data_IF_270245696392
#
_entry.id   IF_270245696392
#
_cell.length_a   1.000
_cell.length_b   1.000
_cell.length_c   1.000
_cell.angle_alpha   90.00
_cell.angle_beta   90.00
_cell.angle_gamma   90.00
#
_symmetry.space_group_name_H-M   'P 1'
#
loop_
_entity.id
_entity.type
_entity.pdbx_description
1 polymer ?
#
# COMPACT_ATOMS: atom_id res chain seq x y z
N UNK A 1 -12.67 29.43 55.40
CA UNK A 1 -11.78 28.38 55.06
C UNK A 1 -11.64 27.95 53.70
N UNK A 2 -10.79 27.90 52.66
CA UNK A 2 -10.50 28.48 51.33
C UNK A 2 -11.96 28.05 50.17
N UNK A 3 -12.15 28.07 49.39
CA UNK A 3 -12.25 28.28 47.86
C UNK A 3 -11.37 27.14 46.88
N UNK A 4 -11.63 26.37 46.49
CA UNK A 4 -10.61 26.51 45.57
C UNK A 4 -11.75 26.77 43.79
N UNK A 5 -10.85 27.60 43.12
CA UNK A 5 -10.66 28.35 41.71
C UNK A 5 -10.84 26.88 40.52
N UNK A 6 -11.86 26.97 39.53
CA UNK A 6 -11.73 26.29 38.19
C UNK A 6 -10.51 26.92 37.53
N UNK A 7 -10.82 25.70 36.34
CA UNK A 7 -10.33 26.29 35.26
C UNK A 7 -10.57 24.75 34.10
N UNK A 8 -10.64 24.78 32.50
CA UNK A 8 -10.98 24.41 31.73
C UNK A 8 -12.12 23.52 31.14
N UNK A 9 -13.42 23.92 31.16
CA UNK A 9 -13.83 23.53 30.26
C UNK A 9 -14.69 23.75 29.22
N UNK A 10 -13.98 25.45 28.63
CA UNK A 10 -13.81 25.82 27.17
C UNK A 10 -13.38 25.77 25.93
N UNK A 11 -12.40 24.36 25.93
CA UNK A 11 -11.61 24.58 24.54
C UNK A 11 -12.52 23.64 23.79
N UNK A 12 -13.17 22.29 24.69
CA UNK A 12 -13.56 21.18 23.74
C UNK A 12 -14.76 21.46 23.16
N UNK A 13 -16.33 22.55 23.94
CA UNK A 13 -17.15 23.17 23.26
C UNK A 13 -16.85 24.11 22.09
N UNK A 14 -15.89 24.90 21.85
CA UNK A 14 -15.65 25.63 20.72
C UNK A 14 -15.06 25.11 19.91
N UNK A 15 -14.51 23.76 19.97
CA UNK A 15 -14.16 22.53 18.72
C UNK A 15 -15.62 22.37 18.26
N UNK A 16 -16.35 21.17 19.28
CA UNK A 16 -17.80 20.89 18.62
C UNK A 16 -18.46 21.68 17.70
N UNK A 17 -18.28 23.43 18.55
CA UNK A 17 -19.10 24.24 17.74
C UNK A 17 -18.73 24.85 16.27
N UNK A 18 -17.08 24.54 16.28
CA UNK A 18 -16.90 25.21 14.88
C UNK A 18 -16.53 23.52 14.23
N UNK A 19 -16.70 23.01 14.43
CA UNK A 19 -17.22 21.77 13.66
C UNK A 19 -18.82 21.38 13.17
N UNK A 20 -19.89 21.61 14.24
CA UNK A 20 -20.90 21.81 13.65
C UNK A 20 -21.37 22.93 12.80
N UNK A 21 -20.42 23.86 12.78
CA UNK A 21 -21.08 25.31 12.01
C UNK A 21 -20.38 24.94 10.52
N UNK A 22 -19.01 24.11 10.64
CA UNK A 22 -18.31 23.53 9.42
C UNK A 22 -19.01 22.28 8.71
N UNK A 23 -19.75 21.79 9.27
CA UNK A 23 -20.38 20.54 8.42
C UNK A 23 -21.75 20.89 8.72
N UNK A 24 -22.72 21.61 9.01
CA UNK A 24 -23.83 22.42 8.57
C UNK A 24 -23.57 23.95 6.98
N UNK A 25 -22.37 24.32 6.76
CA UNK A 25 -22.13 25.00 5.57
C UNK A 25 -21.88 23.80 4.49
N UNK A 26 -20.82 22.61 5.03
CA UNK A 26 -21.00 21.71 4.15
C UNK A 26 -22.09 21.31 3.49
N UNK A 27 -23.06 21.10 3.90
CA UNK A 27 -24.26 20.44 4.16
C UNK A 27 -25.15 21.25 3.12
N UNK A 28 -25.26 22.98 3.74
CA UNK A 28 -25.75 23.80 2.80
C UNK A 28 -25.57 24.19 1.79
N UNK A 29 -23.74 24.16 1.51
CA UNK A 29 -23.32 24.34 0.40
C UNK A 29 -23.38 23.24 -0.80
N UNK A 30 -23.64 21.64 -0.12
CA UNK A 30 -23.84 20.55 -0.99
C UNK A 30 -25.65 20.34 -1.80
N UNK A 31 -26.65 21.22 -0.65
CA UNK A 31 -27.87 21.52 -1.24
C UNK A 31 -28.07 22.74 -2.33
N UNK A 32 -27.28 23.41 -2.12
CA UNK A 32 -27.38 24.92 -2.98
C UNK A 32 -26.67 24.44 -4.38
N UNK A 33 -25.62 23.99 -4.21
CA UNK A 33 -25.17 22.89 -6.19
C UNK A 33 -25.87 21.98 -5.97
N UNK A 34 -26.70 21.19 -5.48
CA UNK A 34 -28.31 20.39 -5.97
C UNK A 34 -29.22 20.90 -6.43
N UNK A 35 -29.54 22.53 -5.74
CA UNK A 35 -30.47 23.30 -6.07
C UNK A 35 -30.25 24.28 -7.36
N UNK A 36 -28.93 24.51 -8.06
CA UNK A 36 -28.49 24.69 -8.92
C UNK A 36 -28.68 24.27 -10.18
N UNK A 37 -28.82 23.13 -10.13
CA UNK A 37 -28.82 22.37 -10.89
C UNK A 37 -29.68 20.90 -11.82
N UNK A 38 -31.04 21.79 -11.48
CA UNK A 38 -32.01 21.42 -12.91
C UNK A 38 -32.85 22.48 -13.80
N UNK A 39 -31.75 22.26 -15.06
CA UNK A 39 -32.71 23.13 -15.97
C UNK A 39 -33.47 22.03 -16.86
N UNK A 40 -35.05 22.60 -16.62
CA UNK A 40 -35.50 21.73 -17.92
C UNK A 40 -35.15 22.09 -19.34
N UNK A 41 -35.46 20.78 -19.99
CA UNK A 41 -35.04 20.64 -21.59
C UNK A 41 -35.65 21.73 -22.57
N UNK A 42 -36.82 22.29 -21.92
CA UNK A 42 -36.92 23.77 -22.57
C UNK A 42 -36.31 25.11 -22.12
N UNK A 43 -35.67 24.91 -20.77
CA UNK A 43 -34.76 26.31 -20.43
C UNK A 43 -33.11 25.91 -21.13
N UNK A 44 -33.01 24.76 -21.82
CA UNK A 44 -31.33 24.52 -22.08
C UNK A 44 -31.89 24.99 -23.66
N UNK A 45 -32.89 24.99 -24.13
CA UNK A 45 -33.76 25.46 -25.47
C UNK A 45 -33.17 27.30 -25.67
N UNK A 46 -34.03 27.18 -24.80
CA UNK A 46 -33.92 29.04 -24.64
C UNK A 46 -32.48 29.51 -24.44
N UNK A 47 -31.71 28.75 -23.76
CA UNK A 47 -30.28 29.45 -23.16
C UNK A 47 -29.33 29.36 -24.41
N UNK A 48 -29.76 28.26 -25.92
CA UNK A 48 -29.38 28.08 -26.90
C UNK A 48 -29.52 29.35 -27.75
N UNK A 49 -30.72 29.79 -27.74
CA UNK A 49 -31.61 30.72 -28.48
C UNK A 49 -31.36 32.16 -28.02
N UNK A 50 -30.76 32.01 -26.83
CA UNK A 50 -29.83 33.15 -26.17
C UNK A 50 -28.61 34.08 -26.45
N UNK A 51 -27.64 32.69 -26.64
CA UNK A 51 -26.39 32.65 -27.09
C UNK A 51 -26.11 32.92 -28.83
N UNK A 52 -26.88 33.83 -29.48
CA UNK A 52 -27.09 34.27 -30.89
C UNK A 52 -26.71 35.97 -30.37
N UNK A 53 -26.77 36.52 -29.35
CA UNK A 53 -26.86 38.08 -29.52
C UNK A 53 -25.62 38.46 -28.59
N UNK A 54 -24.51 38.91 -29.23
CA UNK A 54 -24.05 40.38 -28.84
C UNK A 54 -23.39 40.80 -27.47
N UNK A 55 -22.13 40.79 -27.06
CA UNK A 55 -21.51 41.70 -26.86
C UNK A 55 -21.31 41.29 -24.71
N UNK A 56 -20.36 40.14 -24.81
CA UNK A 56 -20.35 40.24 -23.23
C UNK A 56 -18.90 41.30 -22.96
N UNK A 57 -19.49 42.59 -22.16
CA UNK A 57 -18.49 43.11 -21.10
C UNK A 57 -17.56 41.92 -20.68
N UNK A 58 -16.02 42.37 -20.10
CA UNK A 58 -15.17 42.50 -19.48
C UNK A 58 -15.66 42.65 -18.28
N UNK A 59 -15.60 41.69 -16.75
CA UNK A 59 -15.43 42.38 -15.21
C UNK A 59 -15.50 41.19 -14.61
N UNK A 60 -14.47 40.03 -14.73
CA UNK A 60 -14.43 39.23 -13.10
C UNK A 60 -12.80 39.19 -13.67
N UNK A 61 -12.04 40.18 -13.48
CA UNK A 61 -11.20 40.05 -13.27
C UNK A 61 -10.39 41.05 -12.20
N UNK A 62 -11.08 41.19 -11.45
CA UNK A 62 -10.94 42.60 -10.00
C UNK A 62 -10.26 41.62 -8.67
N UNK A 63 -9.86 40.64 -8.47
CA UNK A 63 -9.20 39.91 -7.58
C UNK A 63 -8.21 38.97 -8.09
N UNK A 64 -7.42 39.29 -7.24
CA UNK A 64 -5.54 38.93 -7.40
C UNK A 64 -4.56 39.24 -8.10
N UNK A 65 -3.61 39.93 -7.90
CA UNK A 65 -2.76 40.47 -8.92
C UNK A 65 -1.44 39.68 -8.79
N UNK A 66 -1.31 38.43 -8.29
CA UNK A 66 -0.43 37.46 -8.61
C UNK A 66 -0.30 36.32 -9.49
N UNK A 67 -1.42 36.43 -10.01
CA UNK A 67 -2.05 35.00 -11.24
C UNK A 67 -1.73 36.04 -12.65
N UNK A 68 -0.83 37.24 -13.08
CA UNK A 68 -1.12 38.21 -14.01
C UNK A 68 0.50 37.87 -14.49
N UNK A 69 1.57 37.18 -14.47
CA UNK A 69 3.06 37.44 -14.66
C UNK A 69 2.53 35.47 -15.38
N UNK A 70 2.63 35.61 -16.36
CA UNK A 70 2.66 34.51 -17.39
C UNK A 70 1.97 34.53 -18.21
N UNK A 71 1.81 35.21 -19.33
CA UNK A 71 0.66 35.20 -20.33
C UNK A 71 1.54 36.07 -21.57
N UNK A 72 2.70 35.87 -22.08
CA UNK A 72 3.22 36.82 -23.07
C UNK A 72 3.03 35.27 -24.01
N UNK A 73 2.46 36.32 -25.31
CA UNK A 73 2.61 35.56 -26.60
C UNK A 73 3.76 34.85 -27.34
N UNK A 74 3.22 33.63 -27.88
CA UNK A 74 3.98 32.70 -28.26
C UNK A 74 3.78 33.25 -30.10
N UNK A 75 4.80 33.05 -31.02
CA UNK A 75 4.57 33.34 -32.34
C UNK A 75 4.38 32.52 -33.46
N UNK A 76 4.24 31.73 -34.06
CA UNK A 76 3.82 30.49 -35.05
C UNK A 76 4.59 29.85 -35.31
N UNK A 77 4.37 28.48 -35.61
CA UNK A 77 5.61 27.21 -35.40
C UNK A 77 6.07 27.34 -36.96
N UNK A 78 7.18 27.52 -37.13
CA UNK A 78 8.22 26.81 -37.99
C UNK A 78 8.54 25.81 -37.43
N UNK A 79 8.18 24.38 -38.68
CA UNK A 79 8.48 23.07 -38.70
C UNK A 79 10.41 22.98 -38.88
N UNK A 80 10.67 22.63 -37.57
CA UNK A 80 12.31 22.55 -37.38
C UNK A 80 11.98 21.35 -37.54
N UNK A 81 13.22 20.81 -38.99
CA UNK A 81 13.98 19.93 -39.40
C UNK A 81 14.73 18.91 -38.02
N UNK A 82 14.30 17.64 -37.91
CA UNK A 82 15.22 17.47 -36.87
C UNK A 82 16.44 17.14 -37.51
N UNK A 83 17.45 17.32 -36.80
CA UNK A 83 18.66 17.13 -36.98
C UNK A 83 18.98 15.70 -36.01
N UNK A 84 19.51 14.65 -37.13
CA UNK A 84 19.68 13.34 -36.07
C UNK A 84 21.04 13.63 -35.32
N UNK A 85 21.33 13.74 -33.84
CA UNK A 85 21.96 13.96 -33.37
C UNK A 85 23.04 12.71 -33.51
N UNK A 86 24.34 12.85 -32.98
CA UNK A 86 25.52 12.07 -33.35
C UNK A 86 25.17 11.02 -31.31
N UNK A 87 25.66 9.64 -31.60
CA UNK A 87 25.43 8.99 -29.96
C UNK A 87 26.78 9.54 -29.65
N UNK A 88 27.53 10.30 -29.58
CA UNK A 88 28.93 10.53 -28.82
C UNK A 88 28.69 11.98 -27.46
N UNK A 89 27.48 12.76 -27.51
CA UNK A 89 27.40 13.67 -26.58
C UNK A 89 27.14 13.61 -25.10
N UNK A 90 26.63 11.87 -24.81
CA UNK A 90 26.29 11.74 -23.34
C UNK A 90 27.50 11.26 -22.79
N UNK A 91 27.91 10.57 -23.58
CA UNK A 91 29.12 9.31 -22.69
C UNK A 91 30.53 10.71 -22.55
N UNK A 92 30.67 11.82 -23.75
CA UNK A 92 31.64 12.60 -23.31
C UNK A 92 31.59 13.52 -21.87
N UNK A 93 29.77 13.91 -22.00
CA UNK A 93 29.45 14.52 -20.57
C UNK A 93 29.61 13.93 -19.40
N UNK A 94 29.63 12.76 -19.34
CA UNK A 94 29.32 11.73 -18.28
C UNK A 94 31.23 11.68 -18.18
N UNK A 95 31.94 11.65 -19.15
CA UNK A 95 33.46 11.34 -18.67
C UNK A 95 34.01 12.88 -18.42
N UNK A 96 33.45 14.17 -18.74
CA UNK A 96 33.98 15.71 -17.70
C UNK A 96 33.16 15.73 -15.92
N UNK A 97 32.26 15.19 -16.63
CA UNK A 97 31.74 15.12 -15.11
C UNK A 97 32.25 13.90 -13.81
N UNK A 98 32.78 13.42 -13.88
CA UNK A 98 33.72 12.12 -13.49
C UNK A 98 35.02 12.53 -13.06
N UNK A 99 35.79 13.65 -13.63
CA UNK A 99 36.68 14.91 -13.40
C UNK A 99 36.16 15.57 -11.83
N UNK A 100 34.96 16.09 -11.97
CA UNK A 100 34.36 16.87 -10.52
C UNK A 100 33.54 15.80 -9.51
N UNK A 101 34.57 15.12 -9.00
CA UNK A 101 34.54 14.50 -7.69
C UNK A 101 33.21 14.36 -7.14
N UNK A 102 31.97 14.49 -7.43
CA UNK A 102 30.68 14.11 -6.83
C UNK A 102 29.79 13.61 -7.68
N UNK A 103 30.03 11.93 -7.55
CA UNK A 103 29.17 10.62 -8.64
C UNK A 103 27.32 11.58 -7.95
N UNK A 104 26.90 11.16 -9.51
CA UNK A 104 25.61 11.79 -9.21
C UNK A 104 24.95 10.74 -8.90
N UNK A 105 25.04 9.63 -8.31
CA UNK A 105 24.06 8.64 -8.27
C UNK A 105 24.79 7.95 -7.50
N UNK A 106 24.07 6.89 -6.08
CA UNK A 106 24.36 6.11 -5.57
C UNK A 106 25.14 4.90 -5.87
N UNK A 107 26.50 4.84 -5.24
CA UNK A 107 27.32 3.93 -5.46
C UNK A 107 27.75 2.83 -4.45
N UNK A 108 26.93 1.73 -4.88
CA UNK A 108 26.98 0.44 -3.99
C UNK A 108 28.23 -0.50 -4.24
N UNK A 109 28.77 -0.72 -3.22
CA UNK A 109 30.30 -2.16 -3.50
C UNK A 109 30.44 -3.17 -3.30
N UNK A 110 29.60 -4.20 -4.06
CA UNK A 110 29.42 -5.43 -3.32
C UNK A 110 31.19 -6.10 -3.46
N UNK A 111 31.72 -6.64 -2.42
CA UNK A 111 32.92 -7.50 -2.57
C UNK A 111 32.83 -8.78 -1.63
N UNK A 112 33.07 -9.65 -1.64
CA UNK A 112 33.46 -10.93 -1.12
C UNK A 112 35.02 -10.95 -0.93
N UNK A 113 34.82 -10.65 0.01
CA UNK A 113 36.62 -10.17 0.99
C UNK A 113 36.94 -11.41 1.36
N UNK A 114 36.89 -12.68 0.98
CA UNK A 114 37.36 -14.34 1.19
C UNK A 114 38.81 -14.41 1.13
N UNK A 115 40.13 -13.12 0.48
CA UNK A 115 41.43 -12.99 0.20
C UNK A 115 42.01 -12.06 0.80
N UNK A 116 41.77 -11.08 1.81
CA UNK A 116 42.51 -10.10 2.39
C UNK A 116 43.16 -10.91 3.35
N UNK A 117 44.69 -11.01 3.81
CA UNK A 117 45.12 -11.30 5.37
C UNK A 117 44.58 -10.48 6.01
N UNK A 118 45.11 -9.57 5.73
CA UNK A 118 44.67 -8.41 7.26
C UNK A 118 43.38 -7.52 6.95
N UNK A 119 42.09 -8.14 6.76
CA UNK A 119 40.74 -7.72 5.96
C UNK A 119 40.79 -6.23 6.76
N UNK A 120 41.02 -5.77 8.01
CA UNK A 120 40.26 -4.58 8.09
C UNK A 120 41.30 -3.53 7.63
N UNK A 121 42.82 -3.70 8.31
CA UNK A 121 44.06 -2.46 7.50
C UNK A 121 43.94 -2.07 6.01
N UNK A 122 43.90 -3.58 5.36
CA UNK A 122 43.76 -3.42 3.97
C UNK A 122 42.35 -2.42 3.38
N UNK A 123 41.50 -2.62 3.89
CA UNK A 123 40.26 -2.40 3.88
C UNK A 123 40.42 -0.22 4.25
N UNK A 124 40.92 -0.55 5.41
CA UNK A 124 41.50 1.12 5.88
C UNK A 124 41.90 1.59 4.90
N UNK A 125 43.08 1.08 4.88
CA UNK A 125 44.50 1.57 3.56
C UNK A 125 43.30 1.21 2.08
N UNK A 126 42.51 0.97 1.65
CA UNK A 126 41.97 0.99 0.36
C UNK A 126 40.72 2.18 0.33
N UNK A 127 39.92 2.48 1.14
CA UNK A 127 39.14 3.98 1.79
C UNK A 127 40.34 4.86 1.49
N UNK A 128 41.75 4.85 2.11
CA UNK A 128 42.10 6.26 2.24
C UNK A 128 42.75 6.32 0.96
N UNK A 129 43.05 5.36 0.20
CA UNK A 129 43.93 5.32 -0.88
C UNK A 129 42.88 5.35 -2.17
N UNK A 130 42.15 5.08 -2.54
CA UNK A 130 41.11 4.72 -3.53
C UNK A 130 39.86 5.62 -3.70
N UNK A 131 39.95 6.51 -4.59
CA UNK A 131 38.93 7.37 -4.16
C UNK A 131 37.55 6.57 -5.04
N UNK A 132 37.49 5.48 -5.59
CA UNK A 132 36.52 4.81 -6.43
C UNK A 132 35.67 4.37 -4.85
N UNK A 133 36.81 3.93 -3.80
CA UNK A 133 35.84 3.31 -2.83
C UNK A 133 35.67 4.30 -1.69
N UNK A 134 36.50 5.45 -2.04
CA UNK A 134 36.24 6.22 -0.41
C UNK A 134 34.74 7.27 -1.04
N UNK A 135 34.67 6.97 -2.14
CA UNK A 135 33.49 8.11 -2.65
C UNK A 135 32.23 7.54 -2.90
N UNK A 136 32.32 5.65 -2.33
CA UNK A 136 30.88 5.16 -2.34
C UNK A 136 30.22 5.42 -1.44
N UNK A 137 28.59 5.20 -1.42
CA UNK A 137 27.71 5.81 -0.77
C UNK A 137 26.97 4.27 -0.13
N UNK A 138 27.91 3.08 -0.03
CA UNK A 138 27.31 1.67 0.66
C UNK A 138 28.34 0.69 0.15
N UNK A 139 29.49 0.22 1.39
CA UNK A 139 29.95 -0.64 0.90
C UNK A 139 29.11 -2.30 1.99
N UNK A 140 29.54 -3.07 1.12
CA UNK A 140 28.11 -4.25 1.52
C UNK A 140 29.53 -5.77 1.55
N UNK A 141 29.92 -6.54 2.67
CA UNK A 141 30.70 -7.38 2.33
C UNK A 141 29.92 -8.34 3.55
N UNK A 142 30.51 -9.67 2.88
CA UNK A 142 29.96 -10.65 3.41
C UNK A 142 31.55 -11.45 4.05
N UNK A 143 30.96 -12.14 5.19
CA UNK A 143 32.70 -12.87 5.82
C UNK A 143 32.21 -13.90 6.63
N UNK A 144 32.77 -14.93 7.11
CA UNK A 144 32.57 -15.60 8.21
C UNK A 144 33.22 -15.06 9.28
N UNK A 145 34.31 -14.53 9.79
CA UNK A 145 34.58 -14.72 10.79
C UNK A 145 34.08 -13.34 11.69
N UNK A 146 33.31 -12.72 11.02
CA UNK A 146 32.12 -11.46 11.74
C UNK A 146 30.83 -12.47 12.31
N UNK A 147 30.92 -12.86 13.59
CA UNK A 147 30.17 -13.21 14.73
C UNK A 147 30.18 -12.37 16.23
N UNK A 148 29.13 -12.65 16.56
CA UNK A 148 28.81 -12.44 18.06
C UNK A 148 29.54 -11.78 19.11
N UNK A 149 30.94 -12.72 18.80
CA UNK A 149 32.28 -12.32 19.28
C UNK A 149 33.14 -11.09 18.97
N UNK A 150 33.02 -10.61 17.65
CA UNK A 150 33.44 -9.34 17.13
C UNK A 150 33.15 -8.16 17.55
N UNK A 151 33.25 -6.93 18.27
CA UNK A 151 32.86 -5.86 18.46
C UNK A 151 32.62 -4.29 17.20
N UNK A 152 31.86 -3.86 17.31
CA UNK A 152 31.80 -3.19 16.22
C UNK A 152 32.62 -2.31 16.11
N UNK A 153 33.44 -1.87 16.79
CA UNK A 153 34.41 -0.86 16.88
C UNK A 153 35.56 -1.21 16.21
N UNK A 154 35.96 -2.32 16.07
CA UNK A 154 36.81 -3.69 15.40
C UNK A 154 36.33 -3.50 14.17
N UNK A 155 35.79 -3.12 13.44
CA UNK A 155 35.12 -3.22 12.25
C UNK A 155 34.60 -2.16 11.28
N UNK A 156 34.38 -0.73 12.06
CA UNK A 156 34.21 0.24 11.63
C UNK A 156 35.22 1.53 11.15
N UNK A 157 34.44 1.47 9.45
CA UNK A 157 35.81 2.27 9.10
C UNK A 157 35.88 3.85 9.04
N UNK A 158 36.62 4.17 8.94
CA UNK A 158 36.72 6.18 9.03
C UNK A 158 36.10 6.76 8.04
N UNK A 159 34.58 7.19 8.53
CA UNK A 159 33.80 7.55 7.54
C UNK A 159 32.72 7.03 7.18
N UNK A 160 32.74 6.04 7.50
CA UNK A 160 31.66 5.15 7.48
C UNK A 160 30.28 4.38 8.61
N UNK A 161 29.37 4.40 8.47
CA UNK A 161 28.74 3.71 9.59
C UNK A 161 28.08 2.22 9.44
N UNK A 162 28.72 1.46 10.22
CA UNK A 162 28.74 0.05 10.07
C UNK A 162 26.86 -0.10 10.64
N UNK A 163 26.76 -1.28 9.85
CA UNK A 163 25.46 -1.89 9.74
C UNK A 163 25.48 -3.61 9.66
N UNK A 164 25.65 -4.11 10.72
CA UNK A 164 25.45 -5.58 11.03
C UNK A 164 24.43 -6.50 10.94
N UNK A 165 24.02 -7.02 10.11
CA UNK A 165 22.86 -8.26 9.94
C UNK A 165 22.74 -9.50 11.49
N UNK A 166 24.26 -9.86 11.95
CA UNK A 166 24.23 -10.62 13.13
C UNK A 166 23.98 -9.90 14.40
N UNK A 167 23.51 -9.08 14.79
CA UNK A 167 23.41 -7.92 15.23
C UNK A 167 21.72 -7.82 16.16
N UNK A 168 21.42 -8.31 17.21
CA UNK A 168 19.93 -7.96 17.50
C UNK A 168 20.36 -5.75 17.84
N UNK A 169 19.01 -5.87 17.82
CA UNK A 169 18.57 -4.51 17.93
C UNK A 169 19.12 -3.58 19.05
N UNK A 170 18.85 -4.29 19.87
CA UNK A 170 19.48 -4.48 21.17
C UNK A 170 20.91 -3.98 21.42
N UNK A 171 21.65 -4.06 20.85
CA UNK A 171 23.23 -4.64 20.88
C UNK A 171 23.87 -3.24 19.98
N UNK A 172 23.20 -2.78 18.63
CA UNK A 172 24.39 -1.91 17.53
C UNK A 172 23.33 -0.68 18.47
N UNK A 173 23.66 -0.01 19.65
CA UNK A 173 23.05 1.34 19.92
C UNK A 173 22.38 2.32 18.96
N UNK A 174 22.30 1.69 18.24
CA UNK A 174 21.20 2.64 17.39
C UNK A 174 19.71 2.40 17.66
N UNK A 175 19.14 3.32 17.81
CA UNK A 175 17.31 3.27 18.15
C UNK A 175 17.04 3.35 16.91
N UNK A 176 16.59 2.43 16.59
CA UNK A 176 15.42 2.26 15.28
C UNK A 176 14.21 2.44 16.58
N UNK A 177 13.59 3.49 16.06
CA UNK A 177 12.53 3.59 16.39
C UNK A 177 10.99 2.06 16.60
N UNK A 178 11.64 0.98 16.95
CA UNK A 178 10.71 0.14 17.40
C UNK A 178 10.15 0.31 18.37
N UNK A 179 8.91 0.85 18.22
CA UNK A 179 7.64 1.12 19.17
C UNK A 179 7.48 -0.11 20.17
N UNK A 180 8.19 -0.82 21.16
CA UNK A 180 7.85 -0.82 22.22
C UNK A 180 6.64 -0.54 22.99
N UNK A 181 5.63 -0.72 22.04
CA UNK A 181 4.30 -0.33 23.06
C UNK A 181 4.12 -1.11 24.23
N UNK A 182 4.36 -0.15 25.08
CA UNK A 182 3.99 -1.40 26.97
C UNK A 182 2.35 -0.97 26.53
N UNK A 183 1.80 -1.44 25.76
CA UNK A 183 0.17 -1.54 25.70
C UNK A 183 -0.27 -3.13 26.05
N UNK A 184 -0.86 -3.09 26.57
CA UNK A 184 -2.05 -4.28 26.80
C UNK A 184 -1.97 -5.33 25.37
N UNK A 185 -1.95 -6.91 25.77
CA UNK A 185 -1.61 -7.69 24.77
C UNK A 185 -2.75 -8.52 23.99
N UNK A 186 -3.48 -7.13 24.22
CA UNK A 186 -4.48 -7.71 23.11
C UNK A 186 -5.42 -6.85 22.29
N UNK A 187 -5.25 -5.28 22.54
CA UNK A 187 -6.02 -4.20 21.70
C UNK A 187 -5.20 -3.74 20.99
N UNK A 188 -5.01 -3.69 19.65
CA UNK A 188 -4.77 -2.60 18.53
C UNK A 188 -5.23 -1.19 18.61
N UNK A 189 -3.68 -0.41 18.64
CA UNK A 189 -3.73 0.85 18.99
C UNK A 189 -3.03 1.78 17.74
N UNK A 190 -3.30 2.68 17.14
CA UNK A 190 -2.63 3.24 16.50
C UNK A 190 -2.34 4.41 16.93
N UNK A 191 -1.47 4.83 16.31
CA UNK A 191 -0.72 6.51 17.09
C UNK A 191 -1.14 7.57 16.04
N UNK A 192 -1.38 8.85 16.22
CA UNK A 192 -1.39 9.70 15.68
C UNK A 192 -0.10 9.94 14.10
N UNK A 193 1.15 9.76 14.38
CA UNK A 193 1.89 9.45 13.27
C UNK A 193 1.66 8.20 12.41
N UNK A 194 1.46 7.14 12.68
CA UNK A 194 1.39 6.35 11.70
C UNK A 194 -0.21 6.30 10.89
N UNK A 195 -1.27 6.96 11.87
CA UNK A 195 -2.66 7.91 10.73
C UNK A 195 -2.10 8.63 10.06
N UNK A 196 -1.42 9.89 10.33
CA UNK A 196 -0.43 11.23 9.63
C UNK A 196 0.23 10.84 8.45
N UNK A 197 1.07 9.34 8.78
CA UNK A 197 2.05 8.98 7.21
C UNK A 197 0.98 8.24 6.21
N UNK A 198 0.09 7.30 7.01
CA UNK A 198 -0.84 6.58 5.81
C UNK A 198 -1.82 7.58 5.24
N UNK A 199 -2.54 9.08 5.87
CA UNK A 199 -3.00 9.91 5.04
C UNK A 199 -2.25 10.48 3.85
N UNK A 200 -0.57 11.08 4.17
CA UNK A 200 0.50 11.56 3.55
C UNK A 200 0.66 10.29 2.32
N UNK A 201 0.54 9.50 2.31
CA UNK A 201 1.11 8.14 1.29
C UNK A 201 -0.47 7.81 0.76
N UNK A 202 -1.23 8.79 0.85
CA UNK A 202 -2.53 8.29 -0.16
C UNK A 202 -2.36 9.08 -1.47
N UNK A 203 -2.75 8.14 -2.58
CA UNK A 203 -2.23 8.47 -3.86
C UNK A 203 -3.45 9.79 -4.55
N UNK A 204 -3.31 10.96 -4.36
CA UNK A 204 -4.55 12.04 -5.33
C UNK A 204 -4.87 11.71 -6.17
N UNK A 205 -4.66 11.29 -7.14
CA UNK A 205 -5.38 10.36 -8.34
C UNK A 205 -6.32 9.76 -8.34
N UNK A 206 -6.28 8.62 -6.82
CA UNK A 206 -7.67 7.57 -6.91
C UNK A 206 -8.66 8.06 -6.90
N UNK A 207 -9.57 7.36 -7.78
CA UNK A 207 -11.18 7.48 -7.66
C UNK A 207 -11.57 8.06 -5.99
N UNK A 208 -12.83 8.89 -6.04
CA UNK A 208 -13.37 8.77 -4.23
C UNK A 208 -14.10 7.93 -4.31
N UNK A 209 -14.06 7.81 -2.89
CA UNK A 209 -15.39 6.57 -2.40
C UNK A 209 -16.55 7.22 -2.49
N UNK A 210 -17.71 6.41 -1.93
CA UNK A 210 -18.85 6.46 -1.56
C UNK A 210 -19.40 7.75 -0.20
N UNK A 211 -18.14 8.12 0.19
CA UNK A 211 -18.04 8.79 1.57
C UNK A 211 -17.92 10.24 1.00
N UNK A 212 -17.58 10.68 -0.74
CA UNK A 212 -17.32 11.67 -1.13
C UNK A 212 -15.96 12.35 -0.90
N UNK A 213 -15.45 11.80 0.13
CA UNK A 213 -14.30 12.60 0.22
C UNK A 213 -13.39 12.62 -0.82
N UNK A 214 -12.76 13.41 -1.26
CA UNK A 214 -11.49 13.18 -1.90
C UNK A 214 -9.95 12.75 -1.60
N UNK A 215 -9.44 11.96 -2.40
CA UNK A 215 -7.57 11.58 -1.48
C UNK A 215 -7.31 12.81 -1.57
N UNK A 216 -7.28 13.95 -2.42
CA UNK A 216 -6.20 14.73 -2.58
C UNK A 216 -6.37 15.56 -0.82
N UNK A 217 -7.60 16.01 -0.72
CA UNK A 217 -8.30 16.66 0.57
C UNK A 217 -7.58 15.87 1.76
N UNK A 218 -7.59 14.77 2.18
CA UNK A 218 -6.49 13.45 3.04
C UNK A 218 -5.21 13.80 2.53
N UNK A 219 -4.77 13.77 1.56
CA UNK A 219 -3.69 13.80 1.70
C UNK A 219 -2.93 15.50 1.69
N UNK A 220 -3.45 16.65 1.57
CA UNK A 220 -2.93 18.20 1.73
C UNK A 220 -3.17 17.84 3.41
N UNK A 221 -4.50 17.86 3.62
CA UNK A 221 -4.94 18.42 5.23
C UNK A 221 -4.40 17.04 6.21
N UNK A 222 -3.97 15.80 6.00
CA UNK A 222 -3.35 14.85 6.71
C UNK A 222 -3.04 15.00 7.72
N UNK A 223 -2.39 16.42 7.85
CA UNK A 223 -1.75 16.86 9.35
C UNK A 223 -2.44 17.04 10.67
N UNK A 224 -3.73 18.13 9.57
CA UNK A 224 -4.50 18.82 10.65
C UNK A 224 -5.95 17.57 10.81
N UNK A 225 -5.87 16.75 9.90
CA UNK A 225 -7.00 15.66 9.98
C UNK A 225 -6.48 14.33 10.61
N UNK A 226 -5.43 14.23 10.91
CA UNK A 226 -4.63 12.92 11.50
C UNK A 226 -5.06 12.54 13.13
N UNK A 227 -5.03 13.88 13.55
CA UNK A 227 -5.95 13.64 15.05
C UNK A 227 -7.27 13.35 15.11
N UNK A 228 -8.09 13.46 14.37
CA UNK A 228 -9.66 13.23 14.12
C UNK A 228 -9.80 11.73 13.84
N UNK A 229 -8.62 11.13 12.51
CA UNK A 229 -9.19 9.98 12.02
C UNK A 229 -8.21 9.09 13.25
N UNK A 230 -7.48 9.75 14.35
CA UNK A 230 -6.43 8.53 15.08
C UNK A 230 -7.83 8.15 15.87
N UNK A 231 -8.74 9.04 16.12
CA UNK A 231 -9.32 8.94 17.41
C UNK A 231 -10.55 8.49 17.11
N UNK A 232 -11.19 8.26 15.91
CA UNK A 232 -12.35 7.29 15.10
C UNK A 232 -11.82 6.12 14.64
N UNK A 233 -10.54 6.01 14.57
CA UNK A 233 -9.70 4.48 13.75
C UNK A 233 -9.36 4.22 15.44
N UNK A 234 -9.26 4.42 16.64
CA UNK A 234 -8.89 3.88 18.06
C UNK A 234 -10.04 3.50 18.38
N UNK A 235 -11.33 4.01 18.46
CA UNK A 235 -12.66 3.74 18.66
C UNK A 235 -12.77 2.33 17.90
N UNK A 236 -13.08 1.93 16.73
CA UNK A 236 -13.36 1.48 16.11
C UNK A 236 -12.55 0.01 15.86
N UNK A 237 -11.36 0.37 16.25
CA UNK A 237 -10.37 -1.09 16.62
C UNK A 237 -10.56 -1.36 18.45
N UNK A 238 -11.07 -0.61 19.23
CA UNK A 238 -11.44 -0.85 20.97
C UNK A 238 -13.11 -1.42 20.65
N UNK A 239 -13.86 -0.78 20.25
CA UNK A 239 -15.25 -1.10 20.08
C UNK A 239 -15.26 -2.40 18.99
N UNK A 240 -14.03 -2.98 18.29
CA UNK A 240 -14.38 -4.10 17.49
C UNK A 240 -15.27 -3.76 16.53
N UNK A 241 -15.58 -2.57 16.39
CA UNK A 241 -16.42 -2.06 15.04
C UNK A 241 -16.33 -1.11 13.92
N UNK A 242 -16.46 -1.58 12.75
CA UNK A 242 -16.33 -0.69 11.92
C UNK A 242 -16.91 0.26 11.29
N UNK A 243 -17.20 1.62 11.01
CA UNK A 243 -17.88 2.77 10.92
C UNK A 243 -18.97 2.14 9.67
N UNK A 244 -20.29 2.29 9.53
CA UNK A 244 -20.80 2.12 8.73
C UNK A 244 -20.60 2.62 7.23
N UNK A 245 -20.33 4.06 7.30
CA UNK A 245 -19.97 4.71 6.36
C UNK A 245 -18.06 4.70 5.80
N UNK A 246 -17.40 3.75 6.48
CA UNK A 246 -15.99 2.66 6.37
C UNK A 246 -16.75 1.31 5.23
N UNK A 247 -17.53 0.75 5.74
CA UNK A 247 -17.91 -0.68 4.96
C UNK A 247 -18.99 -0.21 3.62
N UNK A 248 -19.48 0.93 3.19
CA UNK A 248 -20.39 1.21 1.82
C UNK A 248 -18.95 1.31 0.88
N UNK A 249 -19.39 0.37 -0.36
CA UNK A 249 -18.92 0.16 -1.38
C UNK A 249 -19.40 0.29 -2.69
N UNK A 250 -18.81 1.37 -3.57
CA UNK A 250 -19.46 1.07 -4.34
C UNK A 250 -18.72 0.15 -5.69
N UNK A 251 -19.40 -0.88 -6.32
CA UNK A 251 -18.84 -1.47 -7.51
C UNK A 251 -18.72 -0.82 -8.65
N UNK A 252 -17.87 -0.99 -9.53
CA UNK A 252 -17.18 -0.62 -10.59
C UNK A 252 -17.02 -1.45 -11.42
N UNK A 253 -17.58 -2.26 -12.69
CA UNK A 253 -17.52 -3.62 -13.51
C UNK A 253 -16.43 -2.58 -14.53
N UNK A 254 -15.45 -3.34 -14.84
CA UNK A 254 -14.48 -3.38 -14.83
C UNK A 254 -13.98 -4.45 -16.17
N UNK A 255 -14.50 -4.05 -17.62
CA UNK A 255 -13.81 -5.38 -18.71
C UNK A 255 -12.37 -5.55 -18.49
N UNK A 256 -12.67 -7.14 -18.23
CA UNK A 256 -11.17 -7.97 -18.19
C UNK A 256 -10.62 -8.50 -19.98
N UNK A 257 -11.59 -8.36 -21.38
CA UNK A 257 -11.61 -8.55 -22.33
C UNK A 257 -11.82 -7.44 -23.13
N UNK A 258 -11.44 -6.55 -24.14
CA UNK A 258 -11.71 -5.85 -24.98
C UNK A 258 -13.51 -6.02 -25.96
N UNK A 259 -13.72 -7.01 -26.35
CA UNK A 259 -14.52 -7.85 -26.52
C UNK A 259 -15.95 -8.64 -25.35
N UNK A 260 -16.72 -7.89 -25.17
CA UNK A 260 -17.83 -8.33 -24.05
C UNK A 260 -18.75 -9.57 -24.60
N UNK A 261 -18.29 -10.77 -23.70
CA UNK A 261 -19.77 -11.66 -24.53
C UNK A 261 -20.30 -11.92 -23.40
N UNK A 262 -20.38 -11.96 -22.15
CA UNK A 262 -20.74 -12.47 -20.44
C UNK A 262 -20.40 -11.21 -19.40
N UNK A 263 -21.31 -11.38 -18.70
CA UNK A 263 -21.21 -10.53 -17.43
C UNK A 263 -19.93 -11.02 -16.48
N UNK A 264 -19.05 -12.04 -16.75
CA UNK A 264 -18.06 -12.37 -15.86
C UNK A 264 -16.90 -12.29 -17.03
N UNK A 265 -17.17 -11.61 -17.87
CA UNK A 265 -16.12 -10.62 -18.72
C UNK A 265 -15.53 -9.58 -18.24
N UNK A 266 -16.45 -9.37 -17.13
CA UNK A 266 -16.40 -7.97 -16.22
C UNK A 266 -15.67 -8.75 -14.69
N UNK A 267 -14.94 -7.05 -14.22
CA UNK A 267 -14.13 -7.24 -12.69
C UNK A 267 -14.74 -6.79 -11.77
N UNK A 268 -15.68 -6.85 -10.84
CA UNK A 268 -16.11 -6.21 -10.16
C UNK A 268 -15.39 -5.68 -9.25
N UNK A 269 -14.58 -4.27 -9.18
CA UNK A 269 -13.83 -3.52 -8.38
C UNK A 269 -14.73 -2.48 -7.27
N UNK A 270 -14.30 -2.75 -6.17
CA UNK A 270 -15.32 -2.43 -4.99
C UNK A 270 -14.18 -0.66 -4.97
N UNK A 271 -14.90 0.30 -4.79
CA UNK A 271 -14.42 1.30 -4.41
C UNK A 271 -15.21 1.84 -2.60
N UNK A 272 -14.05 1.61 -2.33
CA UNK A 272 -14.37 2.01 -0.13
C UNK A 272 -13.75 3.27 -0.28
N UNK A 273 -14.25 3.98 0.96
CA UNK A 273 -13.27 4.86 1.51
C UNK A 273 -12.08 5.11 1.19
N UNK A 274 -11.53 6.78 1.11
CA UNK A 274 -9.75 6.44 1.12
C UNK A 274 -9.50 6.09 2.45
N UNK A 275 -10.30 6.92 3.05
CA UNK A 275 -10.21 6.78 5.38
C UNK A 275 -10.22 5.20 5.52
N UNK A 276 -11.18 4.05 4.97
CA UNK A 276 -10.82 2.76 5.35
C UNK A 276 -9.68 2.07 5.03
N UNK A 277 -9.28 2.42 3.84
CA UNK A 277 -8.30 1.96 3.11
C UNK A 277 -6.93 2.32 3.76
N UNK A 278 -7.09 3.77 4.74
CA UNK A 278 -5.62 3.95 5.09
C UNK A 278 -5.91 2.93 6.89
N UNK A 279 -7.09 2.78 7.45
CA UNK A 279 -7.14 1.70 8.61
C UNK A 279 -7.17 0.19 8.15
N UNK A 280 -7.49 -0.42 7.40
CA UNK A 280 -6.84 -1.35 6.67
C UNK A 280 -5.18 -1.38 6.17
N UNK A 281 -4.67 -0.28 5.30
CA UNK A 281 -3.32 -0.58 6.04
C UNK A 281 -2.55 -1.12 7.56
N UNK A 282 -2.92 -0.19 8.19
CA UNK A 282 -2.63 0.16 9.69
C UNK A 282 -2.90 -1.36 10.29
N UNK A 283 -4.09 -1.78 10.21
CA UNK A 283 -4.06 -2.99 10.81
C UNK A 283 -3.79 -4.31 9.64
N UNK A 284 -3.20 -4.12 8.76
CA UNK A 284 -2.70 -5.30 7.84
C UNK A 284 -0.59 -5.25 8.08
N UNK A 285 -0.92 -3.88 8.72
CA UNK A 285 0.55 -4.13 9.31
C UNK A 285 0.86 -4.78 10.63
N UNK A 286 -0.28 -4.19 11.36
CA UNK A 286 -0.65 -5.03 13.17
C UNK A 286 -0.44 -6.80 12.78
N UNK A 287 -1.44 -7.33 11.95
CA UNK A 287 -1.69 -8.85 11.40
C UNK A 287 0.16 -9.03 10.68
N UNK A 288 0.99 -8.86 10.17
CA UNK A 288 2.59 -9.35 9.80
C UNK A 288 3.09 -8.72 10.71
N UNK A 289 2.85 -8.12 11.89
CA UNK A 289 3.79 -8.11 13.09
C UNK A 289 3.88 -9.70 14.23
N UNK A 290 2.15 -10.35 13.89
CA UNK A 290 1.79 -11.26 14.87
C UNK A 290 1.70 -12.15 13.82
N UNK A 291 1.54 -12.16 13.23
CA UNK A 291 1.65 -13.73 11.73
C UNK A 291 2.75 -13.77 11.03
N UNK A 292 3.90 -14.71 11.49
CA UNK A 292 5.17 -14.80 10.60
C UNK A 292 4.28 -15.08 9.31
N UNK A 293 5.69 -15.02 8.28
CA UNK A 293 5.42 -14.62 6.92
C UNK A 293 5.97 -16.14 6.47
N UNK A 294 6.50 -17.54 7.62
CA UNK A 294 6.66 -18.26 7.10
C UNK A 294 5.79 -19.53 7.51
N UNK A 295 4.19 -18.95 7.87
CA UNK A 295 2.89 -20.10 8.34
C UNK A 295 3.06 -21.10 6.65
N UNK A 296 2.94 -20.24 5.73
CA UNK A 296 2.64 -21.16 4.25
C UNK A 296 3.76 -20.59 2.92
N UNK A 297 5.15 -21.41 3.66
CA UNK A 297 6.13 -21.21 2.58
C UNK A 297 6.21 -21.55 1.27
N UNK A 298 4.91 -22.44 0.87
CA UNK A 298 4.57 -22.78 -0.91
C UNK A 298 3.23 -21.60 -0.89
N UNK A 299 2.63 -20.76 -0.36
CA UNK A 299 2.41 -19.47 -0.85
C UNK A 299 3.17 -18.45 -1.11
N UNK A 300 3.43 -18.13 -2.42
CA UNK A 300 4.53 -17.54 -3.35
C UNK A 300 3.50 -15.74 -3.21
N UNK A 301 2.24 -15.82 -3.73
CA UNK A 301 1.78 -14.34 -3.57
C UNK A 301 1.68 -13.58 -2.51
N UNK A 302 1.32 -12.64 -2.35
CA UNK A 302 1.19 -11.50 -1.87
C UNK A 302 2.23 -11.51 -0.59
N UNK A 303 3.65 -11.95 -0.69
CA UNK A 303 4.49 -11.68 0.59
C UNK A 303 5.77 -11.24 -0.15
N UNK A 304 6.45 -10.27 0.87
CA UNK A 304 7.51 -9.53 0.16
C UNK A 304 8.84 -10.43 -0.54
N UNK A 305 9.15 -10.22 -1.55
CA UNK A 305 10.63 -10.90 -2.13
C UNK A 305 10.37 -11.45 -2.30
N UNK A 306 8.91 -12.33 -2.94
CA UNK A 306 8.76 -13.42 -3.89
C UNK A 306 8.28 -13.37 -4.82
N UNK A 307 8.21 -14.03 -6.08
CA UNK A 307 7.74 -13.55 -7.47
C UNK A 307 6.47 -15.14 -7.60
N UNK A 308 6.59 -15.32 -8.89
CA UNK A 308 5.76 -16.02 -10.10
C UNK A 308 7.07 -16.93 -10.24
N UNK A 309 8.02 -16.42 -10.91
CA UNK A 309 9.36 -17.18 -10.77
C UNK A 309 9.66 -18.16 -9.75
N UNK A 310 9.95 -17.26 -8.94
CA UNK A 310 10.07 -18.21 -7.44
C UNK A 310 9.29 -19.57 -7.63
N UNK A 311 7.97 -19.63 -7.72
CA UNK A 311 6.93 -20.61 -7.39
C UNK A 311 7.06 -21.36 -8.41
N UNK A 312 7.31 -20.86 -9.50
CA UNK A 312 7.31 -21.68 -11.05
C UNK A 312 8.94 -22.92 -10.92
N UNK A 313 10.06 -21.93 -10.14
CA UNK A 313 11.20 -22.63 -9.95
C UNK A 313 11.34 -23.48 -9.12
N UNK A 314 10.46 -23.28 -7.95
CA UNK A 314 10.21 -24.35 -7.04
C UNK A 314 9.36 -25.59 -7.43
N UNK A 315 8.39 -25.30 -8.14
CA UNK A 315 7.20 -26.84 -8.80
C UNK A 315 8.32 -27.13 -9.91
N UNK A 316 9.57 -26.66 -10.43
CA UNK A 316 10.29 -27.41 -11.73
C UNK A 316 11.52 -28.07 -10.60
N UNK A 317 11.63 -28.14 -9.84
CA UNK A 317 12.82 -28.16 -9.38
C UNK A 317 12.30 -29.85 -8.26
N UNK A 318 11.05 -29.37 -7.71
CA UNK A 318 10.53 -30.86 -7.25
C UNK A 318 10.22 -32.20 -8.38
N UNK A 319 9.58 -31.42 -9.50
CA UNK A 319 9.64 -32.53 -10.71
C UNK A 319 10.67 -33.06 -11.10
N UNK A 320 11.58 -32.13 -11.39
CA UNK A 320 13.18 -32.79 -11.85
C UNK A 320 13.57 -33.48 -11.24
N UNK A 321 13.77 -33.07 -10.20
CA UNK A 321 14.38 -34.08 -9.20
C UNK A 321 13.62 -35.63 -9.20
N UNK A 322 12.42 -35.44 -8.77
CA UNK A 322 11.81 -37.11 -8.65
C UNK A 322 11.65 -37.43 -9.79
N UNK A 323 12.02 -37.10 -11.13
CA UNK A 323 11.98 -37.84 -12.43
C UNK A 323 13.41 -38.16 -12.97
N UNK A 324 14.39 -37.68 -11.71
CA UNK A 324 15.98 -38.66 -11.89
C UNK A 324 16.07 -40.00 -11.83
N UNK A 325 14.85 -40.74 -10.78
CA UNK A 325 14.98 -42.14 -10.19
C UNK A 325 14.13 -42.58 -11.83
N UNK A 326 14.58 -43.51 -12.15
CA UNK A 326 13.93 -44.95 -13.09
C UNK A 326 12.59 -45.16 -12.27
N UNK A 327 11.91 -45.59 -13.40
CA UNK A 327 10.52 -45.94 -12.97
C UNK A 327 9.24 -45.02 -12.74
N UNK A 328 9.81 -43.50 -12.40
CA UNK A 328 9.04 -42.45 -11.56
C UNK A 328 8.29 -41.69 -12.47
N UNK A 329 7.32 -41.56 -12.20
CA UNK A 329 6.39 -40.19 -12.93
C UNK A 329 5.67 -39.05 -12.17
N UNK A 330 5.24 -38.02 -12.74
CA UNK A 330 4.85 -36.68 -11.64
C UNK A 330 3.70 -36.83 -12.12
N UNK A 331 2.30 -36.43 -11.82
CA UNK A 331 1.09 -35.75 -11.95
C UNK A 331 1.03 -34.77 -11.24
N UNK A 332 0.42 -33.80 -12.33
CA UNK A 332 0.59 -32.42 -11.96
C UNK A 332 -1.11 -31.75 -12.25
N UNK A 333 -2.24 -31.36 -10.84
CA UNK A 333 -3.43 -30.56 -11.28
C UNK A 333 -3.04 -29.37 -10.90
N UNK A 334 -3.66 -28.47 -11.68
CA UNK A 334 -4.24 -27.18 -11.90
C UNK A 334 -5.64 -26.77 -11.08
N UNK A 335 -5.69 -26.45 -9.95
CA UNK A 335 -7.10 -26.50 -9.33
C UNK A 335 -6.83 -24.56 -9.57
N UNK A 336 -8.21 -23.89 -9.90
CA UNK A 336 -8.56 -22.54 -9.91
C UNK A 336 -9.76 -22.20 -9.25
N UNK A 337 -9.98 -21.26 -8.28
CA UNK A 337 -11.07 -21.38 -7.20
C UNK A 337 -11.97 -20.20 -7.84
N UNK A 338 -13.63 -20.82 -8.29
CA UNK A 338 -14.15 -19.92 -8.35
C UNK A 338 -14.52 -18.78 -7.67
N UNK A 339 -14.43 -17.60 -7.55
CA UNK A 339 -14.66 -16.48 -7.28
C UNK A 339 -13.92 -16.29 -5.62
N UNK A 340 -12.35 -16.42 -5.52
CA UNK A 340 -12.26 -16.91 -5.01
C UNK A 340 -12.21 -16.30 -3.59
N UNK A 341 -11.86 -14.74 -3.62
CA UNK A 341 -12.17 -13.54 -2.68
C UNK A 341 -13.56 -13.46 -2.44
N UNK A 342 -14.89 -13.38 -3.09
CA UNK A 342 -16.17 -13.69 -2.75
C UNK A 342 -16.84 -15.12 -2.32
N UNK A 343 -16.31 -15.66 -1.55
CA UNK A 343 -16.35 -17.25 -1.35
C UNK A 343 -15.86 -17.32 0.02
N UNK A 344 -15.10 -16.49 0.59
CA UNK A 344 -14.51 -16.26 1.71
C UNK A 344 -15.96 -16.42 2.79
N UNK A 345 -15.79 -17.44 3.90
CA UNK A 345 -16.80 -17.67 4.89
C UNK A 345 -16.17 -17.02 6.12
N UNK A 346 -16.56 -15.59 6.41
CA UNK A 346 -16.12 -15.03 7.78
C UNK A 346 -15.90 -15.47 8.76
N UNK A 347 -16.82 -16.64 9.41
CA UNK A 347 -16.90 -17.15 10.46
C UNK A 347 -15.53 -18.11 10.59
N UNK A 348 -15.59 -18.87 9.90
CA UNK A 348 -14.34 -19.60 9.57
C UNK A 348 -13.14 -19.29 9.36
N UNK A 349 -13.19 -17.96 8.49
CA UNK A 349 -11.93 -17.33 8.31
C UNK A 349 -11.36 -17.23 10.00
N UNK A 350 -12.30 -16.51 10.63
CA UNK A 350 -12.18 -16.24 12.68
C UNK A 350 -11.47 -17.13 13.13
N UNK A 351 -12.36 -18.46 13.37
CA UNK A 351 -11.46 -19.31 13.48
C UNK A 351 -10.10 -20.04 13.51
N UNK A 352 -9.98 -19.79 12.11
CA UNK A 352 -8.84 -19.83 11.86
C UNK A 352 -7.54 -18.51 12.61
N UNK A 353 -7.79 -17.78 12.08
CA UNK A 353 -7.18 -16.32 12.63
C UNK A 353 -7.01 -16.54 14.37
N UNK A 354 -8.31 -17.07 15.24
CA UNK A 354 -7.62 -17.24 16.34
C UNK A 354 -7.21 -18.79 16.61
N UNK A 355 -6.84 -19.54 15.97
CA UNK A 355 -5.73 -20.21 15.87
C UNK A 355 -4.33 -20.32 15.37
N UNK A 356 -4.21 -19.26 14.94
CA UNK A 356 -3.20 -18.21 14.59
C UNK A 356 -2.68 -17.54 15.09
N UNK A 357 -3.36 -17.23 16.87
CA UNK A 357 -2.99 -16.22 17.78
C UNK A 357 -2.83 -15.30 17.59
N UNK A 358 -3.95 -14.87 16.57
CA UNK A 358 -4.57 -13.17 16.52
C UNK A 358 -5.50 -13.12 17.78
N UNK A 359 -5.22 -12.19 18.51
CA UNK A 359 -6.03 -11.63 19.60
C UNK A 359 -7.48 -11.34 19.07
N UNK A 360 -8.25 -11.69 20.09
CA UNK A 360 -9.71 -12.00 19.52
C UNK A 360 -10.42 -10.35 19.30
N UNK A 361 -10.19 -9.20 19.52
CA UNK A 361 -10.20 -8.12 19.74
C UNK A 361 -10.23 -7.22 18.13
N UNK A 362 -8.72 -8.13 17.84
CA UNK A 362 -8.76 -7.84 16.16
C UNK A 362 -9.22 -8.67 15.28
N UNK A 363 -9.79 -10.12 15.77
CA UNK A 363 -10.72 -11.31 15.01
C UNK A 363 -12.10 -10.02 15.05
N UNK A 364 -12.79 -9.89 16.06
CA UNK A 364 -13.70 -10.03 15.93
C UNK A 364 -13.83 -8.06 15.10
N UNK A 365 -12.73 -7.20 15.02
CA UNK A 365 -12.98 -6.15 14.25
C UNK A 365 -12.89 -6.62 12.20
N UNK A 366 -11.84 -7.72 12.28
CA UNK A 366 -12.13 -8.54 11.09
C UNK A 366 -13.36 -8.80 10.73
N UNK A 367 -14.07 -9.69 11.88
CA UNK A 367 -15.61 -10.52 11.53
C UNK A 367 -16.49 -8.79 10.95
N UNK A 368 -16.87 -7.98 11.77
CA UNK A 368 -17.32 -6.88 11.66
C UNK A 368 -17.24 -6.30 10.10
N UNK A 369 -15.88 -5.89 9.59
CA UNK A 369 -15.74 -5.40 8.18
C UNK A 369 -16.07 -6.38 7.22
N UNK A 370 -15.89 -7.66 7.80
CA UNK A 370 -16.14 -8.55 6.66
C UNK A 370 -18.33 -8.84 6.70
N UNK A 371 -18.84 -8.71 7.39
CA UNK A 371 -20.00 -8.23 7.64
C UNK A 371 -20.84 -7.05 7.47
N UNK A 372 -22.34 -7.44 6.71
CA UNK A 372 -22.96 -6.57 6.88
C UNK A 372 -22.71 -4.83 5.94
N UNK A 373 -22.01 -5.31 4.63
CA UNK A 373 -21.50 -4.82 3.98
C UNK A 373 -22.38 -3.76 2.96
N UNK A 374 -22.88 -2.67 2.92
CA UNK A 374 -23.53 -2.33 2.17
C UNK A 374 -22.78 -1.81 0.29
N UNK A 375 -23.40 -2.21 -0.51
CA UNK A 375 -22.36 -2.27 -1.77
C UNK A 375 -23.93 -1.81 -2.87
N UNK A 376 -23.12 -0.90 -3.55
CA UNK A 376 -24.55 -0.53 -4.78
C UNK A 376 -23.47 -0.55 -6.27
N UNK A 377 -23.99 -1.05 -7.49
CA UNK A 377 -23.30 -0.94 -8.53
C UNK A 377 -23.45 0.29 -9.72
N UNK A 378 -22.01 0.78 -9.83
CA UNK A 378 -22.35 2.39 -10.80
C UNK A 378 -21.91 1.92 -11.93
N UNK A 379 -22.80 1.85 -13.70
CA UNK A 379 -22.37 1.94 -14.61
C UNK A 379 -22.68 3.33 -15.07
N UNK A 380 -21.63 4.32 -15.28
CA UNK A 380 -21.72 5.43 -15.97
C UNK A 380 -22.51 6.20 -14.48
N UNK A 381 -23.12 6.83 -15.03
CA UNK A 381 -24.27 7.89 -14.02
C UNK A 381 -25.43 7.32 -13.23
N UNK A 382 -25.53 6.09 -13.67
CA UNK A 382 -26.51 5.35 -13.22
C UNK A 382 -26.27 4.21 -11.81
N UNK A 383 -27.35 4.05 -11.08
CA UNK A 383 -26.96 3.52 -9.46
C UNK A 383 -27.44 2.41 -9.07
N UNK A 384 -27.28 1.59 -9.05
CA UNK A 384 -28.24 0.10 -8.35
C UNK A 384 -29.32 0.69 -7.45
N UNK A 385 -29.82 -0.11 -6.77
CA UNK A 385 -30.45 -0.61 -5.45
C UNK A 385 -29.21 -1.21 -4.55
N UNK A 386 -29.37 -0.62 -3.33
CA UNK A 386 -28.17 -1.27 -2.54
C UNK A 386 -28.44 -2.68 -2.21
N UNK A 387 -27.46 -3.55 -2.11
CA UNK A 387 -27.40 -4.89 -1.92
C UNK A 387 -26.12 -4.74 -0.71
N UNK A 388 -26.51 -5.75 0.32
CA UNK A 388 -25.80 -6.07 1.89
C UNK A 388 -24.94 -6.96 1.66
N UNK A 389 -24.16 -7.31 1.80
CA UNK A 389 -23.12 -8.35 1.89
C UNK A 389 -22.43 -8.94 3.10
N UNK A 390 -22.68 -9.97 3.38
CA UNK A 390 -21.84 -11.37 4.54
C UNK A 390 -20.61 -11.97 4.38
N UNK A 391 -20.77 -12.01 3.18
CA UNK A 391 -19.76 -13.18 2.31
C UNK A 391 -18.62 -12.73 1.85
N UNK A 392 -17.22 -13.40 1.38
CA UNK A 392 -16.29 -12.74 0.97
C UNK A 392 -15.77 -11.54 1.05
N UNK A 393 -14.58 -10.97 1.04
CA UNK A 393 -13.56 -9.95 1.29
C UNK A 393 -13.74 -8.54 0.12
N UNK A 394 -14.19 -7.39 0.09
CA UNK A 394 -14.12 -6.70 -1.24
C UNK A 394 -13.32 -6.54 -1.95
N UNK A 395 -13.00 -6.66 -3.25
CA UNK A 395 -11.93 -6.82 -4.54
C UNK A 395 -11.38 -5.21 -4.40
N UNK A 396 -10.42 -5.01 -3.89
CA UNK A 396 -9.61 -3.76 -4.64
C UNK A 396 -9.06 -3.26 -2.68
N UNK A 397 -9.41 -3.90 -2.01
CA UNK A 397 -9.03 -4.02 -0.33
C UNK A 397 -7.64 -4.06 -0.03
N UNK A 398 -6.88 -3.77 0.74
CA UNK A 398 -5.13 -4.01 0.74
C UNK A 398 -5.22 -5.00 1.18
N UNK A 399 -6.50 -5.57 2.52
CA UNK A 399 -6.63 -6.36 3.66
C UNK A 399 -6.83 -7.97 2.94
N UNK A 400 -7.63 -7.55 1.71
CA UNK A 400 -8.34 -8.90 1.33
C UNK A 400 -7.43 -10.03 0.84
N UNK A 401 -6.68 -9.93 0.55
CA UNK A 401 -5.02 -10.60 -0.07
C UNK A 401 -4.44 -11.38 0.83
N UNK A 402 -4.01 -10.32 1.71
CA UNK A 402 -3.34 -11.15 3.56
C UNK A 402 -4.92 -12.11 4.07
N UNK A 403 -6.22 -11.67 4.16
CA UNK A 403 -7.12 -12.41 4.52
C UNK A 403 -7.09 -13.93 3.94
N UNK A 404 -7.06 -13.77 2.79
CA UNK A 404 -7.20 -15.11 1.80
C UNK A 404 -6.10 -15.91 2.34
N UNK A 405 -5.37 -15.29 1.77
CA UNK A 405 -3.11 -16.37 2.30
C UNK A 405 -3.64 -16.92 3.66
N UNK A 406 -4.49 -16.24 4.79
CA UNK A 406 -4.43 -17.12 6.44
C UNK A 406 -6.00 -17.89 6.18
N UNK A 407 -6.83 -17.86 5.27
CA UNK A 407 -8.28 -18.63 5.19
C UNK A 407 -7.58 -20.02 4.43
N UNK A 408 -6.39 -20.11 3.50
CA UNK A 408 -6.32 -21.31 2.75
C UNK A 408 -4.27 -21.75 3.31
N UNK A 409 -4.07 -20.95 4.79
CA UNK A 409 -3.15 -21.30 5.29
C UNK A 409 -2.69 -22.85 5.10
N UNK A 410 -3.93 -23.54 5.96
CA UNK A 410 -3.65 -24.87 5.99
C UNK A 410 -3.85 -25.96 5.27
N UNK A 411 -4.11 -25.45 3.92
CA UNK A 411 -4.02 -26.33 2.16
C UNK A 411 -3.06 -26.45 2.15
N UNK A 412 -2.48 -27.45 3.26
CA UNK A 412 -1.21 -28.17 2.75
C UNK A 412 -0.82 -29.47 2.49
N UNK A 413 -0.70 -30.13 2.10
CA UNK A 413 -0.41 -31.59 1.83
C UNK A 413 -0.22 -32.50 2.87
N UNK A 414 -1.16 -33.40 3.38
CA UNK A 414 -0.73 -34.11 4.21
C UNK A 414 0.27 -35.27 3.91
N UNK A 415 0.11 -35.78 2.54
CA UNK A 415 1.07 -36.95 2.24
C UNK A 415 2.69 -35.89 1.68
N UNK A 416 3.52 -36.81 1.31
CA UNK A 416 5.15 -36.55 1.93
C UNK A 416 5.38 -36.32 0.29
N UNK A 417 4.60 -37.32 -0.79
CA UNK A 417 4.46 -37.03 -2.18
C UNK A 417 3.75 -36.42 -2.41
N UNK A 418 3.18 -35.53 -1.69
CA UNK A 418 2.63 -34.34 -2.89
C UNK A 418 2.95 -33.20 -2.46
N UNK A 419 2.76 -32.21 -2.94
CA UNK A 419 3.29 -30.98 -2.48
C UNK A 419 2.39 -30.16 -3.14
N UNK A 420 1.70 -29.04 -2.45
CA UNK A 420 1.16 -28.25 -2.68
C UNK A 420 1.82 -26.71 -3.06
N UNK A 421 1.52 -26.06 -4.13
CA UNK A 421 2.10 -24.64 -4.09
C UNK A 421 1.33 -24.09 -5.02
N UNK A 422 1.18 -22.47 -4.22
CA UNK A 422 0.54 -21.66 -3.99
C UNK A 422 0.30 -20.34 -4.47
N UNK A 423 -0.04 -19.10 -5.88
CA UNK A 423 -0.34 -18.32 -6.30
C UNK A 423 -1.07 -17.51 -5.44
N UNK A 424 -1.67 -17.01 -4.78
CA UNK A 424 -2.90 -16.05 -4.46
C UNK A 424 -3.81 -17.16 -4.71
N UNK A 425 -4.96 -17.39 -5.40
CA UNK A 425 -5.81 -18.44 -5.51
C UNK A 425 -5.37 -19.13 -6.19
N UNK A 426 -4.37 -19.12 -7.57
CA UNK A 426 -3.76 -20.15 -8.42
C UNK A 426 -2.87 -21.39 -7.48
N UNK A 427 -3.62 -22.76 -7.64
CA UNK A 427 -2.81 -23.62 -6.68
C UNK A 427 -2.51 -24.83 -7.76
N UNK A 428 -1.29 -25.38 -7.74
CA UNK A 428 -0.77 -26.41 -8.66
C UNK A 428 -0.59 -27.83 -7.43
N UNK A 429 -1.09 -28.49 -7.41
CA UNK A 429 -0.32 -29.71 -6.88
C UNK A 429 0.14 -30.86 -7.80
N UNK A 430 1.38 -30.67 -7.05
CA UNK A 430 1.85 -31.70 -7.59
C UNK A 430 2.08 -33.18 -6.54
N UNK A 431 1.87 -34.70 -7.68
CA UNK A 431 1.72 -35.98 -6.85
C UNK A 431 2.82 -36.72 -7.14
N UNK A 432 3.93 -37.03 -6.54
CA UNK A 432 5.32 -37.50 -6.95
C UNK A 432 4.33 -39.10 -6.54
N UNK A 433 4.82 -39.99 -7.97
CA UNK A 433 4.55 -40.95 -7.89
C UNK A 433 5.52 -42.34 -8.58
N UNK A 434 5.88 -43.65 -7.64
CA UNK A 434 6.39 -44.37 -8.57
C UNK A 434 6.02 -45.18 -9.65
N UNK A 435 6.08 -45.75 -10.53
CA UNK A 435 5.67 -46.94 -11.12
C UNK A 435 5.95 -48.37 -10.63
N UNK A 436 4.56 -48.91 -10.64
CA UNK A 436 4.77 -50.01 -10.40
C UNK A 436 5.07 -51.23 -11.20
#
# INVERSE_FOLDING_TARGET
>A
MALPRGRRCGALGAKLLIFLLFFAFICRVEATVRLVGQYDRATLLKLRDLSHLGHFESNVLSLCPELARNTATSPPERKQKRRRGRRGGAARRLRRQVSSGRLTLPVVLFANVQSLENKMDELHTRISTQKDIRDCSMLCFCETWLGEKTPDAAVTPDGYSVYRGDRSAVESGKTEERWHSSSNPGVLTVTHSQVQKALKQVNPHKAVGPDGVSPRVLKTCGEQLAGVYTDIFNWSLMEAVVPRIFKSSVIVPVPKKTFISTLNDYRPVALTPVAMKCLEKLVLVHLNNIVPDTIDLLQFAYRPNRSVDDAVSVALHHVLQHLDYSGTYVRTLFLDYSSAFNTIRPVRLIEKLAELGIPTPTCNWILDFLIERPQVVRIGQQVSDQLTLSTGSPQGCCLSPKLFTLYTHDCVSKHNNTIIIKYADDTTILVLSEGG
#
